data_IF_858650688025
#
_entry.id   IF_858650688025
#
_cell.length_a   1.000
_cell.length_b   1.000
_cell.length_c   1.000
_cell.angle_alpha   90.00
_cell.angle_beta   90.00
_cell.angle_gamma   90.00
#
_symmetry.space_group_name_H-M   'P 1'
#
loop_
_entity.id
_entity.type
_entity.pdbx_description
1 polymer ?
#
# COMPACT_ATOMS: atom_id res chain seq x y z
N UNK A 1 -52.90 -53.80 26.28
CA UNK A 1 -52.07 -52.79 27.57
C UNK A 1 -50.73 -53.81 27.64
N UNK A 2 -49.85 -52.77 27.81
CA UNK A 2 -48.53 -52.73 28.19
C UNK A 2 -47.55 -53.97 27.24
N UNK A 3 -46.49 -52.43 27.00
CA UNK A 3 -45.40 -53.13 26.47
C UNK A 3 -44.70 -51.67 25.37
N UNK A 4 -44.44 -50.68 25.96
CA UNK A 4 -43.66 -50.20 25.05
C UNK A 4 -43.50 -48.51 26.15
N UNK A 5 -42.79 -48.90 27.57
CA UNK A 5 -42.48 -47.65 27.93
C UNK A 5 -40.79 -48.01 28.80
N UNK A 6 -40.30 -48.56 27.91
CA UNK A 6 -38.16 -48.72 28.80
C UNK A 6 -37.80 -48.28 27.97
N UNK A 7 -38.25 -47.20 26.46
CA UNK A 7 -36.51 -47.51 25.81
C UNK A 7 -36.76 -45.36 25.80
N UNK A 8 -37.21 -44.72 26.65
CA UNK A 8 -37.14 -43.32 26.77
C UNK A 8 -36.16 -43.54 27.95
N UNK A 9 -35.95 -43.77 28.73
CA UNK A 9 -35.48 -44.18 30.35
C UNK A 9 -33.62 -44.44 30.06
N UNK A 10 -33.42 -44.85 29.32
CA UNK A 10 -31.94 -44.99 28.99
C UNK A 10 -31.56 -44.29 27.68
N UNK A 11 -32.44 -43.51 27.24
CA UNK A 11 -31.75 -41.95 26.28
C UNK A 11 -31.36 -40.94 26.89
N UNK A 12 -32.03 -40.98 27.85
CA UNK A 12 -31.81 -39.67 29.32
C UNK A 12 -31.05 -40.41 29.96
N UNK A 13 -30.84 -41.21 30.46
CA UNK A 13 -29.45 -41.66 31.40
C UNK A 13 -28.40 -41.70 30.41
N UNK A 14 -28.59 -42.05 28.86
CA UNK A 14 -26.94 -41.54 28.49
C UNK A 14 -26.61 -40.45 27.99
N UNK A 15 -27.71 -39.12 28.22
CA UNK A 15 -27.36 -38.10 27.62
C UNK A 15 -26.74 -37.19 29.26
N UNK A 16 -27.54 -38.03 30.52
CA UNK A 16 -26.64 -37.49 32.00
C UNK A 16 -25.39 -37.98 32.51
N UNK A 17 -25.02 -38.70 31.20
CA UNK A 17 -23.53 -39.36 31.31
C UNK A 17 -22.38 -38.43 30.76
N UNK A 18 -23.06 -37.67 29.61
CA UNK A 18 -22.12 -37.02 28.81
C UNK A 18 -22.30 -35.56 29.16
N UNK A 19 -22.96 -35.20 30.31
CA UNK A 19 -21.88 -33.96 30.63
C UNK A 19 -20.46 -33.72 30.66
N UNK A 20 -20.22 -32.75 29.50
CA UNK A 20 -18.65 -32.72 29.59
C UNK A 20 -18.89 -31.43 31.04
N UNK A 21 -17.85 -32.75 31.74
CA UNK A 21 -17.19 -31.70 32.96
C UNK A 21 -16.96 -30.02 32.27
N UNK A 22 -17.08 -29.43 33.06
CA UNK A 22 -16.54 -28.16 32.80
C UNK A 22 -15.64 -28.16 32.59
N UNK A 23 -14.93 -28.32 31.43
CA UNK A 23 -13.47 -28.46 31.30
C UNK A 23 -12.80 -26.64 31.48
N UNK A 24 -11.94 -26.62 32.60
CA UNK A 24 -12.11 -25.76 33.48
C UNK A 24 -11.00 -24.45 32.36
N UNK A 25 -11.65 -23.68 32.03
CA UNK A 25 -10.73 -22.38 30.47
C UNK A 25 -10.08 -21.72 31.19
N UNK A 26 -9.11 -21.24 31.62
CA UNK A 26 -8.23 -20.60 31.79
C UNK A 26 -8.15 -18.91 30.87
N UNK A 27 -8.26 -17.66 30.83
CA UNK A 27 -8.16 -17.09 30.46
C UNK A 27 -7.29 -16.06 30.17
N UNK A 28 -6.38 -15.16 28.96
CA UNK A 28 -5.65 -14.48 29.80
C UNK A 28 -6.45 -12.84 28.90
N UNK A 29 -6.17 -11.44 29.45
CA UNK A 29 -6.65 -10.67 28.93
C UNK A 29 -5.19 -9.30 29.13
N UNK A 30 -5.29 -8.68 28.35
CA UNK A 30 -4.00 -7.57 27.97
C UNK A 30 -5.49 -6.13 28.70
N UNK A 31 -4.38 -5.23 29.25
CA UNK A 31 -4.87 -3.80 29.55
C UNK A 31 -3.97 -2.70 28.92
N UNK A 32 -3.96 -1.99 28.12
CA UNK A 32 -5.03 -2.03 26.67
C UNK A 32 -4.82 -3.65 26.75
N UNK A 33 -5.95 -3.31 25.20
CA UNK A 33 -6.12 -4.72 24.27
C UNK A 33 -5.00 -4.56 23.32
N UNK A 34 -4.63 -3.26 22.57
CA UNK A 34 -3.81 -2.84 21.71
C UNK A 34 -2.48 -1.70 22.39
N UNK A 35 -1.40 -2.08 21.82
CA UNK A 35 0.07 -1.61 22.20
C UNK A 35 0.48 -1.24 21.31
N UNK A 36 0.92 0.12 21.33
CA UNK A 36 2.10 1.44 20.27
C UNK A 36 3.13 1.57 20.98
N UNK A 37 4.29 0.84 20.56
CA UNK A 37 5.31 0.88 20.75
C UNK A 37 6.25 1.58 19.52
N UNK A 38 7.11 2.19 20.26
CA UNK A 38 8.07 3.38 18.89
C UNK A 38 9.12 2.10 18.99
N UNK A 39 10.08 2.35 17.40
CA UNK A 39 11.38 1.71 17.25
C UNK A 39 12.26 1.84 18.46
N UNK A 40 12.46 0.61 18.40
CA UNK A 40 14.20 0.69 19.48
C UNK A 40 13.77 0.90 21.20
N UNK A 41 12.67 0.46 21.54
CA UNK A 41 11.92 1.06 22.56
C UNK A 41 11.27 0.17 23.55
N UNK A 42 10.88 0.51 24.36
CA UNK A 42 9.83 -0.62 25.60
C UNK A 42 8.92 0.13 26.04
N UNK A 43 7.68 -0.53 25.55
CA UNK A 43 6.63 -0.01 26.43
C UNK A 43 6.03 -0.95 27.30
N UNK A 44 5.18 -1.16 28.35
CA UNK A 44 4.97 -1.53 29.31
C UNK A 44 2.95 -2.18 29.11
N UNK A 45 2.42 -3.07 29.18
CA UNK A 45 1.33 -3.62 29.06
C UNK A 45 0.86 -4.35 30.46
N UNK A 46 -0.46 -4.55 30.77
CA UNK A 46 -0.91 -5.11 32.46
C UNK A 46 -1.75 -6.65 31.40
N UNK A 47 -0.52 -7.92 31.69
CA UNK A 47 -1.35 -8.75 31.20
C UNK A 47 -2.36 -9.35 32.48
N UNK A 48 -3.39 -9.76 32.41
CA UNK A 48 -4.27 -10.46 33.86
C UNK A 48 -4.58 -11.77 33.41
N UNK A 49 -4.32 -12.79 34.09
CA UNK A 49 -4.52 -14.30 34.01
C UNK A 49 -5.70 -14.90 34.65
N UNK A 50 -6.27 -15.54 34.58
CA UNK A 50 -7.73 -16.01 35.38
C UNK A 50 -8.09 -16.98 35.25
N UNK A 51 -9.09 -18.12 35.53
CA UNK A 51 -9.56 -19.36 35.68
C UNK A 51 -8.67 -20.13 35.75
N UNK A 52 -7.59 -20.17 35.90
CA UNK A 52 -6.69 -21.28 35.89
C UNK A 52 -6.83 -22.41 36.90
N UNK A 53 -6.94 -23.26 36.45
CA UNK A 53 -7.53 -24.72 36.90
C UNK A 53 -7.25 -25.08 38.49
N UNK A 54 -7.51 -25.53 39.37
CA UNK A 54 -6.24 -25.73 40.44
C UNK A 54 -5.28 -26.68 40.51
N UNK A 55 -5.68 -28.03 39.74
CA UNK A 55 -4.80 -29.11 39.46
C UNK A 55 -3.67 -28.24 38.77
N UNK A 56 -3.36 -27.54 37.82
CA UNK A 56 -2.38 -26.72 37.42
C UNK A 56 -1.48 -26.15 38.22
N UNK A 57 -2.17 -24.81 39.49
CA UNK A 57 -1.68 -24.20 40.42
C UNK A 57 -0.83 -25.28 41.63
N UNK A 58 -1.03 -27.05 41.47
CA UNK A 58 -1.01 -27.76 42.41
C UNK A 58 0.67 -28.41 41.96
N UNK A 59 0.75 -28.29 40.30
CA UNK A 59 2.43 -28.57 39.94
C UNK A 59 2.65 -27.95 39.15
N UNK A 60 3.58 -26.62 39.71
CA UNK A 60 4.55 -25.41 39.59
C UNK A 60 5.73 -25.55 38.72
N UNK A 61 6.34 -26.90 39.02
CA UNK A 61 7.69 -27.32 38.35
C UNK A 61 6.98 -27.59 36.53
N UNK A 62 5.55 -27.88 36.99
CA UNK A 62 5.58 -28.72 35.22
C UNK A 62 4.99 -27.73 34.42
N UNK A 63 4.09 -26.90 35.05
CA UNK A 63 3.65 -26.07 34.06
C UNK A 63 3.83 -24.28 34.35
N UNK A 64 4.25 -23.59 33.15
CA UNK A 64 4.70 -22.55 32.91
C UNK A 64 3.80 -21.76 31.20
N UNK A 65 3.04 -20.49 31.84
CA UNK A 65 2.96 -19.38 31.04
C UNK A 65 3.76 -18.55 29.94
N UNK A 66 3.90 -19.11 29.29
CA UNK A 66 5.16 -18.45 28.01
C UNK A 66 4.30 -17.18 27.29
N UNK A 67 4.93 -16.18 26.97
CA UNK A 67 4.27 -14.98 25.68
C UNK A 67 5.30 -15.13 24.74
N UNK A 68 4.13 -15.27 23.08
CA UNK A 68 5.31 -15.80 21.72
C UNK A 68 4.65 -14.49 21.14
N UNK A 69 5.61 -13.96 20.45
CA UNK A 69 5.37 -13.08 19.30
C UNK A 69 5.27 -13.61 17.94
N UNK A 70 4.75 -13.51 16.96
CA UNK A 70 4.05 -14.02 15.84
C UNK A 70 5.90 -13.61 15.32
N UNK A 71 5.86 -12.43 15.66
CA UNK A 71 7.07 -11.83 14.43
C UNK A 71 8.08 -11.10 15.52
N UNK A 72 8.96 -12.12 16.13
CA UNK A 72 10.17 -11.82 16.78
C UNK A 72 11.18 -11.10 16.31
N UNK A 73 11.28 -10.36 14.78
CA UNK A 73 12.10 -9.35 14.57
C UNK A 73 11.33 -8.11 14.73
N UNK A 74 9.88 -7.94 14.95
CA UNK A 74 9.06 -6.93 15.28
C UNK A 74 8.87 -6.52 15.99
N UNK A 75 8.44 -6.98 16.96
CA UNK A 75 8.43 -7.27 18.50
C UNK A 75 8.59 -8.45 19.17
N UNK A 76 9.17 -8.27 20.28
CA UNK A 76 9.31 -9.08 21.44
C UNK A 76 8.99 -8.89 23.03
N UNK A 77 8.42 -9.76 23.83
CA UNK A 77 8.66 -9.75 25.02
C UNK A 77 10.18 -9.57 25.67
N UNK A 78 10.07 -8.74 26.83
CA UNK A 78 11.55 -8.55 27.32
C UNK A 78 11.61 -10.33 27.72
N UNK A 79 13.32 -11.10 28.19
CA UNK A 79 13.15 -12.16 28.35
C UNK A 79 12.75 -12.51 29.91
N UNK A 80 12.89 -11.43 30.46
CA UNK A 80 12.66 -11.40 32.18
C UNK A 80 11.03 -12.14 32.32
N UNK A 81 10.27 -11.18 31.81
CA UNK A 81 8.91 -11.30 31.13
C UNK A 81 8.15 -12.37 30.43
N UNK A 82 8.94 -13.32 29.21
CA UNK A 82 8.65 -14.35 28.47
C UNK A 82 8.38 -15.25 28.63
N UNK A 83 8.24 -15.71 30.45
CA UNK A 83 7.78 -16.88 30.68
C UNK A 83 7.00 -16.40 32.30
N UNK A 84 5.96 -16.72 32.42
CA UNK A 84 5.37 -16.68 33.97
C UNK A 84 5.14 -17.85 34.84
N UNK A 85 6.20 -17.79 35.73
CA UNK A 85 6.05 -18.71 36.57
C UNK A 85 4.82 -19.49 37.21
N UNK A 86 4.18 -20.67 37.57
CA UNK A 86 2.81 -20.78 38.31
C UNK A 86 3.00 -20.02 39.66
N UNK A 87 3.75 -20.17 40.31
CA UNK A 87 4.50 -19.66 41.36
C UNK A 87 3.71 -18.15 41.90
N UNK A 88 3.76 -17.47 40.83
CA UNK A 88 3.56 -16.33 40.95
C UNK A 88 1.78 -15.97 41.08
N UNK A 89 1.04 -17.59 40.74
CA UNK A 89 -0.24 -17.22 40.62
C UNK A 89 -1.18 -17.04 42.12
N UNK A 90 -2.14 -16.38 42.35
CA UNK A 90 -2.59 -16.54 43.67
C UNK A 90 -3.34 -17.90 43.79
N UNK A 91 -3.21 -18.93 44.59
CA UNK A 91 -3.82 -20.24 44.54
C UNK A 91 -5.42 -20.57 45.39
N UNK A 92 -5.56 -19.21 45.84
CA UNK A 92 -7.45 -18.66 46.52
C UNK A 92 -8.01 -18.42 45.20
N UNK A 93 -7.27 -17.66 44.68
CA UNK A 93 -8.42 -17.01 43.58
C UNK A 93 -7.88 -17.18 41.47
N UNK A 94 -6.72 -17.95 41.66
CA UNK A 94 -6.33 -18.41 40.41
C UNK A 94 -6.24 -17.62 39.64
N UNK A 95 -5.82 -16.50 40.29
CA UNK A 95 -5.82 -14.76 39.16
C UNK A 95 -4.35 -14.11 39.44
N UNK A 96 -3.40 -14.05 38.32
CA UNK A 96 -2.73 -13.34 38.29
C UNK A 96 -2.20 -12.01 37.79
N UNK A 97 -2.02 -10.75 37.95
CA UNK A 97 -1.86 -9.98 37.23
C UNK A 97 -0.56 -9.18 37.12
N UNK A 98 -0.09 -8.57 35.88
CA UNK A 98 1.34 -8.14 36.18
C UNK A 98 1.77 -7.32 35.12
N UNK A 99 2.50 -6.07 35.34
CA UNK A 99 3.10 -5.53 33.77
C UNK A 99 4.40 -6.46 33.33
N UNK A 100 4.02 -6.31 32.14
CA UNK A 100 4.76 -7.00 30.46
C UNK A 100 5.63 -6.23 30.02
N UNK A 101 7.01 -5.96 29.97
CA UNK A 101 7.50 -4.88 28.93
C UNK A 101 7.45 -5.73 27.78
N UNK A 102 7.19 -5.01 26.39
CA UNK A 102 7.38 -5.55 24.99
C UNK A 102 8.13 -4.21 24.37
N UNK A 103 9.16 -5.19 23.55
CA UNK A 103 10.10 -4.76 22.63
C UNK A 103 10.05 -4.30 21.28
N UNK A 104 9.91 -3.27 20.94
CA UNK A 104 9.54 -2.71 19.62
C UNK A 104 11.45 -2.73 18.77
N UNK A 105 11.42 -3.92 17.62
CA UNK A 105 12.51 -3.74 17.37
C UNK A 105 12.50 -3.06 15.71
N UNK A 106 11.55 -3.21 15.29
CA UNK A 106 11.27 -2.89 13.85
C UNK A 106 9.84 -2.72 13.35
N UNK A 107 9.80 -1.70 12.32
CA UNK A 107 8.11 -1.50 12.10
C UNK A 107 7.38 -2.27 11.37
N UNK A 108 6.46 -2.72 12.05
CA UNK A 108 5.06 -3.54 11.43
C UNK A 108 4.46 -3.81 13.04
N UNK A 109 3.56 -4.67 12.45
CA UNK A 109 2.22 -5.27 13.22
C UNK A 109 3.07 -6.43 13.70
N UNK A 110 3.00 -7.08 15.34
CA UNK A 110 3.09 -8.52 15.51
C UNK A 110 2.15 -8.63 16.53
N UNK A 111 1.51 -10.21 16.74
CA UNK A 111 0.73 -10.18 17.66
C UNK A 111 1.22 -11.13 18.64
N UNK A 112 1.10 -10.52 20.05
CA UNK A 112 1.64 -11.62 20.80
C UNK A 112 0.21 -12.43 21.65
N UNK A 113 0.69 -13.68 21.60
CA UNK A 113 -0.25 -14.57 22.56
C UNK A 113 0.61 -15.34 23.83
N UNK A 114 -0.43 -15.58 24.58
CA UNK A 114 -0.12 -16.28 26.07
C UNK A 114 -0.33 -18.07 25.37
N UNK A 115 0.49 -18.69 26.19
CA UNK A 115 0.61 -20.11 25.36
C UNK A 115 0.80 -20.81 26.99
N UNK A 116 0.19 -21.77 27.40
CA UNK A 116 0.23 -22.56 28.98
C UNK A 116 1.10 -23.51 28.21
N UNK A 117 2.33 -24.05 28.75
CA UNK A 117 3.76 -24.98 28.22
C UNK A 117 3.31 -25.91 29.27
N UNK A 118 3.14 -27.02 28.76
CA UNK A 118 3.51 -28.15 29.76
C UNK A 118 4.80 -28.77 29.41
N UNK A 119 5.64 -28.60 30.33
CA UNK A 119 7.64 -28.74 30.45
C UNK A 119 7.75 -30.61 30.22
N UNK A 120 6.67 -31.47 30.85
CA UNK A 120 6.94 -32.74 30.85
C UNK A 120 6.58 -33.59 29.17
N UNK A 121 5.20 -32.79 28.77
CA UNK A 121 4.65 -33.48 27.67
C UNK A 121 5.57 -32.30 26.25
N UNK A 122 6.12 -31.24 26.90
CA UNK A 122 6.18 -29.97 25.56
C UNK A 122 4.92 -29.78 25.02
N UNK A 123 4.05 -29.86 24.85
CA UNK A 123 2.67 -29.50 25.11
C UNK A 123 2.31 -28.31 24.87
N UNK A 124 2.03 -27.48 23.93
CA UNK A 124 1.46 -25.65 24.41
C UNK A 124 -0.34 -25.81 24.16
N UNK A 125 -0.88 -24.88 24.88
CA UNK A 125 -2.52 -25.25 24.95
C UNK A 125 -2.64 -23.99 24.78
N UNK A 126 -3.37 -23.49 23.90
CA UNK A 126 -3.83 -21.86 23.85
C UNK A 126 -5.33 -21.38 24.94
N UNK A 127 -5.75 -20.12 25.13
CA UNK A 127 -6.47 -20.14 25.89
C UNK A 127 -7.97 -20.20 25.59
N UNK A 128 -8.72 -21.13 26.29
CA UNK A 128 -9.68 -22.05 25.97
C UNK A 128 -10.80 -21.47 25.09
N UNK A 129 -11.01 -20.23 24.86
CA UNK A 129 -12.50 -19.32 24.54
C UNK A 129 -11.93 -18.56 23.21
N UNK A 130 -10.72 -18.47 22.72
CA UNK A 130 -10.53 -18.21 21.45
C UNK A 130 -11.32 -16.52 20.83
N UNK A 131 -10.96 -15.78 21.96
CA UNK A 131 -11.83 -14.56 21.92
C UNK A 131 -10.94 -13.20 21.60
N UNK A 132 -11.06 -12.54 20.52
CA UNK A 132 -9.73 -11.28 20.65
C UNK A 132 -9.17 -10.58 21.73
N UNK A 133 -9.60 -11.08 22.46
CA UNK A 133 -8.87 -10.37 24.26
C UNK A 133 -7.63 -11.42 24.58
N UNK A 134 -7.28 -12.44 24.19
CA UNK A 134 -6.56 -13.35 24.37
C UNK A 134 -5.22 -12.50 23.71
N UNK A 135 -5.15 -12.40 22.90
CA UNK A 135 -3.74 -11.60 22.17
C UNK A 135 -3.80 -10.03 22.13
N UNK A 136 -2.34 -9.59 22.28
CA UNK A 136 -2.08 -8.45 22.20
C UNK A 136 -1.42 -7.64 20.93
N UNK A 137 -2.03 -6.94 20.33
CA UNK A 137 -2.06 -6.75 18.67
C UNK A 137 -1.12 -5.50 19.05
N UNK A 138 0.39 -5.52 19.21
CA UNK A 138 1.09 -4.25 18.74
C UNK A 138 1.78 -3.85 17.42
N UNK A 139 1.35 -2.56 17.96
CA UNK A 139 1.39 -1.69 16.63
C UNK A 139 2.99 -1.19 16.68
N UNK A 140 4.30 -1.21 15.92
CA UNK A 140 5.54 -0.66 16.19
C UNK A 140 5.89 -0.11 15.03
N UNK A 141 5.93 1.48 15.92
CA UNK A 141 5.37 2.65 15.09
C UNK A 141 7.03 3.49 15.27
N UNK A 142 7.60 4.27 14.09
CA UNK A 142 8.67 4.91 14.06
C UNK A 142 8.12 6.11 14.85
N UNK A 143 9.32 7.03 15.68
CA UNK A 143 9.11 7.82 16.30
C UNK A 143 8.87 9.51 15.66
N UNK A 144 7.95 10.10 15.81
CA UNK A 144 7.27 11.50 14.68
C UNK A 144 8.47 12.15 14.46
N UNK A 145 9.44 12.17 13.81
CA UNK A 145 10.42 13.70 13.62
C UNK A 145 10.00 14.90 12.55
N UNK A 146 10.28 16.11 13.01
CA UNK A 146 10.13 17.02 12.37
C UNK A 146 9.88 17.12 10.98
N UNK A 147 10.98 16.50 10.56
CA UNK A 147 11.52 16.24 9.18
C UNK A 147 10.07 15.23 8.72
N UNK A 148 9.20 14.57 8.92
CA UNK A 148 7.66 13.90 8.84
C UNK A 148 6.26 15.13 8.32
N UNK A 149 6.43 16.06 9.52
CA UNK A 149 5.31 16.81 9.26
C UNK A 149 5.93 17.67 8.50
N UNK A 150 6.97 17.80 8.18
CA UNK A 150 7.49 19.38 6.85
C UNK A 150 7.42 17.98 5.56
N UNK A 151 7.82 17.24 5.43
CA UNK A 151 7.49 16.07 4.39
C UNK A 151 5.73 16.05 3.88
N UNK A 152 4.85 15.41 4.82
CA UNK A 152 3.37 15.94 4.29
C UNK A 152 3.02 17.10 4.02
N UNK A 153 3.30 18.04 4.77
CA UNK A 153 2.85 19.60 4.78
C UNK A 153 3.30 19.84 3.17
N UNK A 154 4.79 19.40 2.67
CA UNK A 154 5.35 19.44 1.38
C UNK A 154 4.34 18.89 0.30
N UNK A 155 4.54 17.74 0.42
CA UNK A 155 3.42 16.58 -0.25
C UNK A 155 2.15 17.67 -0.93
N UNK A 156 1.22 17.83 0.23
CA UNK A 156 0.13 18.71 0.07
C UNK A 156 0.16 19.84 -0.21
N UNK A 157 1.23 20.45 -0.16
CA UNK A 157 1.29 21.77 -1.25
C UNK A 157 1.98 21.58 -2.05
N UNK A 158 2.90 20.67 -2.79
CA UNK A 158 3.49 20.50 -4.21
C UNK A 158 2.28 19.77 -5.05
N UNK A 159 1.74 18.76 -4.61
CA UNK A 159 0.65 18.49 -4.92
C UNK A 159 -0.73 19.13 -5.20
N UNK A 160 -1.18 20.02 -4.54
CA UNK A 160 -1.45 20.94 -5.01
C UNK A 160 -1.31 22.18 -5.83
N UNK A 161 -0.44 22.16 -5.65
CA UNK A 161 0.44 23.20 -6.94
C UNK A 161 0.06 22.23 -8.06
N UNK A 162 0.31 21.01 -8.44
CA UNK A 162 0.69 20.28 -9.71
C UNK A 162 -0.99 19.92 -9.91
N UNK A 163 -2.05 20.38 -9.34
CA UNK A 163 -3.26 19.80 -9.64
C UNK A 163 -4.03 21.54 -9.93
N UNK A 164 -3.41 22.50 -9.38
CA UNK A 164 -3.76 23.69 -9.55
C UNK A 164 -3.09 23.65 -11.53
N UNK A 165 -1.95 23.85 -11.38
CA UNK A 165 -1.62 23.62 -12.92
C UNK A 165 -2.01 22.86 -13.82
N UNK A 166 -2.40 21.47 -13.52
CA UNK A 166 -3.57 20.73 -14.35
C UNK A 166 -4.82 21.30 -14.74
N UNK A 167 -5.68 22.19 -13.51
CA UNK A 167 -6.72 22.64 -14.05
C UNK A 167 -6.62 23.65 -14.69
N UNK A 168 -5.16 24.29 -14.46
CA UNK A 168 -5.20 25.67 -15.45
C UNK A 168 -4.34 24.93 -16.77
N UNK A 169 -4.09 24.27 -17.23
CA UNK A 169 -3.68 23.48 -18.32
C UNK A 169 -4.79 22.56 -18.95
N UNK A 170 -5.95 22.28 -18.51
CA UNK A 170 -7.18 21.57 -19.25
C UNK A 170 -8.06 21.85 -19.93
N UNK A 171 -7.46 21.73 -21.11
CA UNK A 171 -7.83 22.56 -22.51
C UNK A 171 -9.37 21.86 -22.57
N UNK A 172 -10.32 22.02 -22.72
CA UNK A 172 -11.51 21.32 -23.25
C UNK A 172 -11.56 21.07 -24.68
N UNK A 173 -10.59 21.96 -25.49
CA UNK A 173 -10.64 21.62 -27.00
C UNK A 173 -9.33 20.31 -27.19
N UNK A 174 -8.70 20.16 -26.15
CA UNK A 174 -8.01 18.63 -26.65
C UNK A 174 -8.94 18.04 -26.15
N UNK A 175 -9.34 17.61 -25.22
CA UNK A 175 -10.87 16.33 -25.24
C UNK A 175 -11.67 16.74 -26.70
N UNK A 176 -11.60 17.21 -27.63
CA UNK A 176 -12.02 17.60 -28.86
C UNK A 176 -11.34 16.23 -30.16
N UNK A 177 -9.93 16.37 -29.21
CA UNK A 177 -9.20 15.26 -30.39
C UNK A 177 -9.69 13.93 -30.17
N UNK A 178 -11.02 13.85 -29.06
CA UNK A 178 -11.00 11.95 -28.62
C UNK A 178 -12.18 11.81 -29.79
N UNK A 179 -12.75 12.86 -30.51
CA UNK A 179 -13.89 12.86 -31.48
C UNK A 179 -13.91 12.27 -32.54
N UNK A 180 -12.20 13.40 -32.75
CA UNK A 180 -11.69 13.53 -33.98
C UNK A 180 -11.37 12.03 -34.42
N UNK A 181 -10.37 11.57 -33.74
CA UNK A 181 -10.00 9.45 -33.71
C UNK A 181 -9.69 9.21 -32.24
N UNK A 182 -10.67 8.69 -32.29
CA UNK A 182 -11.03 8.18 -30.91
C UNK A 182 -10.42 7.15 -30.57
N UNK A 183 -9.65 6.05 -31.58
CA UNK A 183 -9.83 4.46 -31.10
C UNK A 183 -7.93 4.89 -30.70
N UNK A 184 -7.34 5.61 -30.82
CA UNK A 184 -6.02 5.44 -29.88
C UNK A 184 -5.99 5.76 -28.66
N UNK A 185 -6.52 7.41 -28.38
CA UNK A 185 -7.30 7.67 -27.09
C UNK A 185 -7.77 6.74 -25.91
N UNK A 186 -8.86 5.74 -26.98
CA UNK A 186 -9.26 4.74 -26.30
C UNK A 186 -9.11 3.50 -25.80
N UNK A 187 -7.84 3.15 -26.30
CA UNK A 187 -6.83 1.92 -26.24
C UNK A 187 -6.16 2.32 -24.82
N UNK A 188 -5.69 3.48 -24.57
CA UNK A 188 -4.72 4.29 -23.52
C UNK A 188 -5.68 3.81 -22.38
N UNK A 189 -7.13 4.47 -22.65
CA UNK A 189 -8.21 4.76 -21.74
C UNK A 189 -8.19 3.49 -21.09
N UNK A 190 -8.67 2.75 -21.68
CA UNK A 190 -8.94 1.15 -21.39
C UNK A 190 -7.70 0.64 -20.60
N UNK A 191 -6.26 0.85 -21.18
CA UNK A 191 -5.03 -0.11 -20.43
C UNK A 191 -5.07 1.03 -19.16
N UNK A 192 -5.21 2.15 -19.13
CA UNK A 192 -5.23 2.80 -17.87
C UNK A 192 -6.15 2.54 -16.82
N UNK A 193 -7.21 2.48 -17.18
CA UNK A 193 -8.72 2.25 -16.55
C UNK A 193 -8.51 0.90 -15.89
N UNK A 194 -8.35 0.05 -16.62
CA UNK A 194 -8.94 -1.39 -16.52
C UNK A 194 -7.48 -2.18 -16.66
N UNK A 195 -6.51 -2.14 -17.19
CA UNK A 195 -4.97 -2.63 -17.51
C UNK A 195 -4.04 -2.82 -16.29
N UNK A 196 -4.12 -1.49 -16.23
CA UNK A 196 -2.79 -1.29 -15.01
C UNK A 196 -3.71 -1.56 -13.84
N UNK A 197 -4.66 -1.58 -13.32
CA UNK A 197 -5.08 -1.75 -12.58
C UNK A 197 -5.27 -3.57 -11.61
N UNK A 198 -5.81 -4.34 -12.90
CA UNK A 198 -5.45 -5.59 -12.78
C UNK A 198 -3.89 -6.23 -13.20
N UNK A 199 -3.22 -5.76 -13.81
CA UNK A 199 -1.75 -5.74 -13.72
C UNK A 199 -0.81 -6.10 -12.56
N UNK A 200 -1.64 -4.70 -11.25
CA UNK A 200 -0.80 -4.31 -10.60
C UNK A 200 -1.36 -5.27 -9.44
N UNK A 201 -2.84 -5.71 -9.58
CA UNK A 201 -3.54 -6.57 -8.21
C UNK A 201 -2.93 -7.50 -8.82
N UNK A 202 -2.46 -8.59 -9.91
CA UNK A 202 -2.15 -9.39 -10.12
C UNK A 202 -0.77 -10.02 -9.91
N UNK A 203 0.01 -8.90 -10.01
CA UNK A 203 1.84 -9.02 -9.54
C UNK A 203 1.83 -8.60 -8.05
N UNK A 204 0.72 -7.81 -7.89
CA UNK A 204 0.99 -7.67 -6.12
C UNK A 204 0.42 -9.36 -5.34
N UNK A 205 -0.34 -9.80 -5.95
CA UNK A 205 -0.70 -11.00 -5.41
C UNK A 205 0.44 -12.39 -6.00
N UNK A 206 0.83 -11.67 -6.63
CA UNK A 206 2.07 -12.45 -7.16
C UNK A 206 3.21 -12.98 -6.40
N UNK A 207 3.90 -11.25 -6.41
CA UNK A 207 5.36 -10.78 -5.88
C UNK A 207 5.48 -11.00 -3.96
N UNK A 208 3.74 -10.73 -3.64
CA UNK A 208 3.78 -10.30 -2.48
C UNK A 208 2.27 -11.21 -1.61
N UNK A 209 2.77 -12.26 -1.79
CA UNK A 209 1.49 -13.14 -1.56
C UNK A 209 1.09 -13.42 0.34
N UNK A 210 2.21 -13.28 1.13
CA UNK A 210 1.87 -12.97 2.48
C UNK A 210 2.49 -11.43 3.28
N UNK A 211 2.54 -10.22 2.08
CA UNK A 211 2.90 -9.02 2.19
C UNK A 211 1.59 -8.17 1.85
N UNK A 212 0.43 -8.15 2.60
CA UNK A 212 -0.33 -7.04 1.45
C UNK A 212 -0.38 -5.74 1.98
N UNK A 213 0.78 -5.31 2.70
CA UNK A 213 1.17 -3.83 2.56
C UNK A 213 1.79 -3.39 1.29
N UNK A 214 2.61 -4.36 1.20
CA UNK A 214 3.12 -4.49 -0.47
C UNK A 214 3.02 -4.68 -1.59
N UNK A 215 1.57 -5.62 -1.17
CA UNK A 215 0.17 -5.36 -2.54
C UNK A 215 -0.25 -3.66 -2.06
N UNK A 216 -0.71 -3.35 -1.31
CA UNK A 216 -1.76 -2.55 -1.46
C UNK A 216 -0.49 -1.20 -2.05
N UNK A 217 0.72 -0.79 -1.64
CA UNK A 217 1.80 0.00 -2.23
C UNK A 217 1.43 -0.01 -4.14
N UNK A 218 1.55 -1.50 -4.46
CA UNK A 218 1.64 -1.82 -5.90
C UNK A 218 0.54 -1.38 -6.66
N UNK A 219 -0.97 -1.90 -5.80
CA UNK A 219 -1.92 -1.85 -6.38
C UNK A 219 -2.32 -0.38 -6.96
N UNK A 220 -2.14 0.72 -5.42
CA UNK A 220 -2.22 2.35 -5.33
C UNK A 220 -1.33 3.13 -6.35
N UNK A 221 -0.13 2.12 -7.27
CA UNK A 221 0.57 2.87 -8.02
C UNK A 221 -0.19 2.21 -9.23
N UNK A 222 -0.87 1.15 -9.68
CA UNK A 222 -1.56 0.54 -10.95
C UNK A 222 -2.67 1.35 -11.19
N UNK A 223 -3.53 1.87 -10.05
CA UNK A 223 -4.58 2.89 -10.16
C UNK A 223 -4.07 4.06 -10.46
N UNK A 224 -3.18 4.73 -10.28
CA UNK A 224 -2.95 6.14 -10.21
C UNK A 224 -3.26 6.50 -11.97
N UNK A 225 -3.55 7.69 -12.05
CA UNK A 225 -3.62 8.15 -13.32
C UNK A 225 -2.08 8.17 -14.45
N UNK A 226 -2.18 8.39 -15.35
CA UNK A 226 -0.64 8.73 -16.19
C UNK A 226 0.08 9.78 -15.47
N UNK A 227 1.45 9.57 -15.11
CA UNK A 227 2.34 10.14 -14.42
C UNK A 227 2.62 11.75 -16.21
N UNK A 228 3.18 12.45 -15.69
CA UNK A 228 3.32 14.03 -16.66
C UNK A 228 4.74 13.95 -17.46
N UNK A 229 5.27 12.83 -16.48
CA UNK A 229 7.13 12.11 -17.42
C UNK A 229 6.43 11.84 -18.48
N UNK A 230 5.48 11.15 -18.88
CA UNK A 230 5.15 10.27 -20.59
C UNK A 230 5.21 11.13 -21.44
N UNK A 231 4.55 12.51 -21.28
CA UNK A 231 4.65 13.48 -22.25
C UNK A 231 6.07 13.87 -22.70
N UNK A 232 7.07 13.91 -21.74
CA UNK A 232 8.85 14.16 -22.32
C UNK A 232 9.62 12.79 -22.85
N UNK A 233 9.60 11.42 -22.91
CA UNK A 233 9.89 10.22 -22.52
C UNK A 233 8.96 9.90 -24.36
N UNK A 234 7.58 10.29 -24.81
CA UNK A 234 6.55 10.03 -25.77
C UNK A 234 7.81 11.57 -26.43
N UNK A 235 8.31 12.62 -26.24
CA UNK A 235 8.81 13.13 -27.38
C UNK A 235 10.12 12.68 -27.65
N UNK A 236 11.02 12.25 -26.44
CA UNK A 236 12.35 11.71 -26.61
C UNK A 236 12.47 10.36 -27.33
N UNK A 237 11.39 9.64 -27.52
CA UNK A 237 11.63 8.72 -28.17
C UNK A 237 10.34 8.71 -29.52
N UNK A 238 10.17 9.65 -29.84
CA UNK A 238 9.88 9.57 -31.01
C UNK A 238 8.41 9.17 -31.48
N UNK A 239 7.31 9.49 -30.47
CA UNK A 239 5.96 9.12 -29.73
C UNK A 239 5.02 10.46 -30.88
N UNK A 240 3.35 10.25 -30.53
CA UNK A 240 2.60 11.61 -31.00
C UNK A 240 2.50 11.92 -29.43
N UNK A 241 2.85 13.43 -29.56
CA UNK A 241 2.95 14.10 -28.27
C UNK A 241 1.29 14.60 -28.25
N UNK A 242 0.61 14.72 -28.67
CA UNK A 242 -0.51 15.23 -28.99
C UNK A 242 -1.42 14.41 -28.21
N UNK A 243 -1.27 12.69 -28.84
CA UNK A 243 -1.95 12.04 -27.95
C UNK A 243 -1.78 11.40 -27.30
N UNK A 244 -0.49 11.80 -26.50
CA UNK A 244 -0.02 11.33 -24.67
C UNK A 244 -0.61 12.49 -24.31
N UNK A 245 -0.44 13.85 -24.56
CA UNK A 245 -0.94 14.98 -23.43
C UNK A 245 -2.68 14.69 -23.75
N UNK A 246 -3.02 14.60 -24.67
CA UNK A 246 -4.81 13.76 -24.58
C UNK A 246 -4.74 12.67 -23.61
N UNK A 247 -4.15 11.42 -23.81
CA UNK A 247 -4.31 10.52 -23.39
C UNK A 247 -3.98 11.08 -21.15
N UNK A 248 -3.03 11.39 -20.95
CA UNK A 248 -2.31 12.02 -19.96
C UNK A 248 -3.94 13.00 -19.40
N UNK A 249 -4.50 13.75 -20.25
CA UNK A 249 -5.53 14.42 -19.48
C UNK A 249 -6.69 13.83 -19.34
N UNK A 250 -7.55 13.16 -20.30
CA UNK A 250 -8.44 12.19 -19.75
C UNK A 250 -8.16 11.24 -18.62
N UNK A 251 -7.35 10.44 -18.49
CA UNK A 251 -6.77 9.70 -17.50
C UNK A 251 -6.72 10.51 -15.65
N UNK A 252 -6.04 11.41 -15.76
CA UNK A 252 -6.54 12.14 -14.99
C UNK A 252 -7.52 12.87 -14.44
N UNK A 253 -8.59 13.46 -15.52
CA UNK A 253 -9.65 13.71 -15.19
C UNK A 253 -10.57 12.38 -14.47
N UNK A 254 -10.49 11.35 -15.68
CA UNK A 254 -11.04 9.95 -14.82
C UNK A 254 -10.75 9.65 -13.54
N UNK A 255 -9.14 9.40 -13.13
CA UNK A 255 -8.91 9.34 -12.26
C UNK A 255 -9.86 9.79 -10.68
N UNK A 256 -10.63 10.42 -10.65
CA UNK A 256 -11.41 10.99 -9.77
C UNK A 256 -12.77 9.89 -9.62
N UNK A 257 -13.16 8.83 -10.60
CA UNK A 257 -14.02 8.36 -10.16
C UNK A 257 -13.21 6.93 -10.12
N UNK A 258 -12.26 6.32 -11.20
CA UNK A 258 -11.52 5.18 -11.10
C UNK A 258 -10.71 4.64 -10.35
N UNK A 259 -10.19 5.92 -9.74
CA UNK A 259 -9.17 5.29 -7.87
C UNK A 259 -10.63 5.05 -7.32
N UNK A 260 -11.40 5.71 -6.84
CA UNK A 260 -12.46 5.06 -6.07
C UNK A 260 -12.98 4.16 -6.15
N UNK A 261 -13.45 3.47 -7.42
CA UNK A 261 -13.86 2.38 -7.59
C UNK A 261 -13.05 1.07 -7.79
N UNK A 262 -11.81 1.28 -8.19
CA UNK A 262 -10.90 0.51 -7.72
C UNK A 262 -10.68 0.11 -6.25
N UNK A 263 -10.82 1.20 -5.18
CA UNK A 263 -10.44 1.13 -4.08
C UNK A 263 -11.52 0.31 -3.84
N UNK A 264 -13.03 0.50 -4.20
CA UNK A 264 -14.03 -0.11 -3.17
C UNK A 264 -14.08 -1.57 -3.98
N UNK A 265 -13.12 -1.91 -4.76
CA UNK A 265 -13.50 -3.71 -5.63
C UNK A 265 -12.48 -3.89 -5.25
N UNK A 266 -11.32 -3.92 -5.91
CA UNK A 266 -10.04 -5.08 -5.62
C UNK A 266 -9.21 -4.42 -4.56
N UNK A 267 -9.51 -3.12 -4.34
CA UNK A 267 -8.52 -2.71 -2.79
C UNK A 267 -9.17 -3.23 -1.72
N UNK A 268 -10.76 -3.25 -1.43
CA UNK A 268 -11.37 -4.12 -0.58
C UNK A 268 -10.42 -5.02 -0.13
N UNK A 269 -10.16 -5.92 -1.18
CA UNK A 269 -10.15 -7.29 -0.81
C UNK A 269 -8.66 -7.27 -0.49
N UNK A 270 -7.38 -6.41 -0.97
CA UNK A 270 -6.28 -6.18 -0.18
C UNK A 270 -6.18 -5.85 0.89
N UNK A 271 -7.11 -4.82 1.24
CA UNK A 271 -7.55 -4.09 2.66
C UNK A 271 -7.85 -5.26 3.55
N UNK A 272 -9.09 -5.98 3.33
CA UNK A 272 -9.17 -6.96 4.41
C UNK A 272 -8.25 -8.36 4.41
N UNK A 273 -7.88 -8.43 3.55
CA UNK A 273 -6.21 -8.81 3.91
C UNK A 273 -4.88 -8.97 4.71
N UNK A 274 -4.97 -7.42 4.64
CA UNK A 274 -4.03 -6.96 5.55
C UNK A 274 -4.71 -6.97 7.19
N UNK A 275 -5.73 -7.03 7.39
CA UNK A 275 -6.26 -6.55 8.35
C UNK A 275 -7.33 -5.12 8.68
N UNK A 276 -7.05 -4.27 7.27
CA UNK A 276 -7.57 -3.37 7.61
C UNK A 276 -9.11 -3.00 7.11
N UNK A 277 -9.46 -1.98 8.06
CA UNK A 277 -11.25 -1.73 7.07
C UNK A 277 -10.26 -0.38 6.57
N UNK A 278 -11.07 -0.29 5.05
CA UNK A 278 -11.09 0.96 4.52
C UNK A 278 -11.18 2.41 5.13
N UNK A 279 -10.53 3.29 5.37
CA UNK A 279 -10.43 4.25 5.66
C UNK A 279 -11.61 5.52 4.65
N UNK A 280 -12.65 4.80 4.54
CA UNK A 280 -13.63 5.78 3.63
C UNK A 280 -13.90 7.39 3.73
N UNK A 281 -13.75 7.48 5.02
CA UNK A 281 -13.50 8.81 5.49
C UNK A 281 -12.41 9.77 4.80
N UNK A 282 -11.37 9.03 5.11
CA UNK A 282 -9.68 9.41 4.30
C UNK A 282 -9.58 9.60 3.29
N UNK A 283 -10.70 8.65 2.57
CA UNK A 283 -10.64 8.75 0.95
C UNK A 283 -11.40 10.12 0.25
N UNK A 284 -12.50 9.88 1.23
CA UNK A 284 -12.97 11.47 0.92
C UNK A 284 -12.43 12.82 0.64
N UNK A 285 -11.70 12.98 2.07
CA UNK A 285 -10.60 14.26 2.17
C UNK A 285 -9.79 14.12 1.30
N UNK A 286 -9.20 12.98 0.83
CA UNK A 286 -7.64 12.87 -0.10
C UNK A 286 -8.51 13.50 -1.74
N UNK A 287 -9.83 12.54 -1.96
CA UNK A 287 -10.79 13.40 -3.20
C UNK A 287 -11.12 14.81 -3.20
N UNK A 288 -11.17 14.99 -2.01
CA UNK A 288 -11.58 16.56 -2.04
C UNK A 288 -10.37 17.38 -1.83
N UNK A 289 -9.41 17.03 -1.02
CA UNK A 289 -7.89 17.73 -1.56
C UNK A 289 -7.31 17.94 -2.58
N UNK A 290 -7.95 16.65 -3.84
CA UNK A 290 -7.37 16.92 -4.76
C UNK A 290 -8.48 17.76 -6.06
N UNK A 291 -9.32 17.71 -5.89
CA UNK A 291 -10.65 18.24 -6.56
C UNK A 291 -10.48 19.84 -6.29
N UNK A 292 -10.37 20.45 -5.13
CA UNK A 292 -10.64 21.41 -4.58
C UNK A 292 -8.60 22.64 -5.71
N UNK A 293 -8.36 21.78 -5.64
CA UNK A 293 -6.63 22.68 -6.40
C UNK A 293 -7.27 22.66 -7.55
N UNK A 294 -7.13 21.58 -8.18
CA UNK A 294 -8.22 21.41 -9.40
C UNK A 294 -8.85 22.41 -10.24
N UNK A 295 -10.11 22.82 -9.33
CA UNK A 295 -11.45 23.54 -9.65
C UNK A 295 -10.63 24.77 -9.38
N UNK A 296 -10.09 25.07 -8.61
CA UNK A 296 -8.80 26.78 -8.54
C UNK A 296 -8.22 26.82 -9.82
N UNK A 297 -7.43 26.00 -10.53
CA UNK A 297 -6.68 25.87 -11.75
C UNK A 297 -7.96 26.26 -13.10
N UNK A 298 -8.77 25.38 -12.59
CA UNK A 298 -10.03 25.52 -13.94
C UNK A 298 -10.71 26.91 -13.68
N UNK A 299 -10.76 27.57 -12.37
CA UNK A 299 -11.25 29.18 -12.46
C UNK A 299 -10.07 29.70 -12.81
N UNK A 300 -8.94 29.76 -12.71
CA UNK A 300 -7.69 30.90 -12.82
C UNK A 300 -7.58 30.33 -14.41
N UNK A 301 -7.93 29.68 -15.21
CA UNK A 301 -7.81 29.13 -16.89
C UNK A 301 -9.18 30.71 -17.23
N UNK A 302 -10.11 30.16 -16.65
CA UNK A 302 -11.51 31.04 -17.16
C UNK A 302 -11.19 32.59 -17.22
N UNK A 303 -10.49 32.69 -15.49
CA UNK A 303 -10.55 34.05 -15.22
C UNK A 303 -9.30 35.04 -16.08
N UNK A 304 -7.82 34.28 -16.17
CA UNK A 304 -6.61 35.18 -16.57
C UNK A 304 -5.74 34.15 -17.07
N UNK A 305 -5.91 34.28 -18.68
CA UNK A 305 -5.36 33.40 -19.46
C UNK A 305 -3.91 33.82 -19.70
N UNK A 306 -3.49 34.92 -18.29
CA UNK A 306 -1.66 35.05 -18.65
C UNK A 306 -1.59 34.56 -17.25
N UNK A 307 -2.00 34.26 -16.70
CA UNK A 307 -1.92 33.38 -15.27
C UNK A 307 -1.41 32.35 -15.70
N UNK A 308 -2.89 31.44 -16.25
CA UNK A 308 -2.46 30.09 -16.82
C UNK A 308 -1.47 29.88 -17.72
N UNK A 309 -0.83 30.45 -18.62
CA UNK A 309 0.14 30.45 -19.55
C UNK A 309 1.70 30.16 -18.40
N UNK A 310 1.68 31.22 -17.59
CA UNK A 310 2.75 30.96 -16.55
C UNK A 310 2.52 29.84 -15.78
N UNK A 311 1.58 29.61 -15.16
CA UNK A 311 1.00 28.16 -14.37
C UNK A 311 1.68 26.83 -15.43
N UNK A 312 1.19 26.56 -16.80
CA UNK A 312 1.39 25.74 -17.71
C UNK A 312 2.39 25.35 -17.85
N UNK A 313 3.33 26.46 -17.77
CA UNK A 313 5.05 26.58 -17.92
C UNK A 313 5.96 26.15 -16.92
N UNK A 314 5.59 26.53 -15.81
CA UNK A 314 5.50 25.84 -14.59
C UNK A 314 5.29 24.65 -13.74
N UNK A 315 4.21 23.85 -14.59
CA UNK A 315 4.22 22.57 -14.59
C UNK A 315 5.11 21.59 -14.54
N UNK A 316 6.06 21.64 -15.39
CA UNK A 316 6.79 20.74 -15.59
C UNK A 316 8.36 21.03 -14.38
N UNK A 317 8.51 21.65 -14.55
CA UNK A 317 9.48 22.02 -13.39
C UNK A 317 9.34 21.66 -11.80
N UNK A 318 7.93 22.35 -11.28
CA UNK A 318 7.42 21.65 -10.06
C UNK A 318 7.25 20.25 -10.06
N UNK A 319 6.60 19.43 -11.61
CA UNK A 319 6.59 17.79 -11.33
C UNK A 319 7.94 17.35 -10.90
N UNK A 320 8.73 17.77 -11.94
CA UNK A 320 10.38 16.90 -11.69
C UNK A 320 10.97 17.65 -10.41
N UNK A 321 10.65 18.78 -9.32
CA UNK A 321 10.90 19.03 -8.39
C UNK A 321 10.35 18.13 -7.34
N UNK A 322 8.71 18.12 -7.42
CA UNK A 322 7.97 16.84 -6.60
C UNK A 322 8.81 15.46 -6.62
N UNK A 323 8.95 15.23 -7.57
CA UNK A 323 9.65 13.56 -8.45
C UNK A 323 10.72 13.36 -7.00
N UNK A 324 11.67 14.57 -7.40
CA UNK A 324 13.21 14.43 -7.12
C UNK A 324 13.19 15.21 -5.81
N UNK A 325 12.20 15.73 -5.03
CA UNK A 325 11.66 15.51 -3.57
C UNK A 325 11.23 14.77 -2.74
N UNK A 326 10.83 13.78 -3.49
CA UNK A 326 10.35 12.09 -2.81
C UNK A 326 11.27 11.23 -2.80
N UNK A 327 12.09 11.36 -3.94
CA UNK A 327 13.07 10.58 -3.96
C UNK A 327 14.04 10.94 -2.85
N UNK A 328 14.79 12.29 -2.82
CA UNK A 328 15.77 12.37 -1.81
C UNK A 328 15.28 12.15 -0.49
N UNK A 329 13.80 12.89 -0.34
CA UNK A 329 12.93 12.52 1.24
C UNK A 329 13.05 10.82 1.18
N UNK A 330 12.93 10.40 0.56
CA UNK A 330 12.78 8.88 0.55
C UNK A 330 14.26 8.16 1.07
N UNK A 331 14.93 9.05 0.62
CA UNK A 331 16.56 8.40 0.73
C UNK A 331 17.08 8.79 2.07
N UNK A 332 16.83 9.83 2.36
CA UNK A 332 17.03 10.71 3.63
C UNK A 332 16.04 10.29 5.31
N UNK A 333 14.90 10.30 5.03
CA UNK A 333 14.18 9.86 6.36
C UNK A 333 13.87 8.69 6.17
N UNK A 334 14.81 7.69 5.15
CA UNK A 334 13.81 6.27 5.12
C UNK A 334 15.20 5.45 4.86
N UNK A 335 16.08 5.74 5.46
CA UNK A 335 17.75 4.89 5.39
C UNK A 335 17.08 3.24 6.01
N UNK A 336 15.75 3.05 7.18
CA UNK A 336 15.61 1.72 7.27
C UNK A 336 14.81 1.36 6.30
N UNK A 337 13.93 2.07 5.45
CA UNK A 337 12.98 1.48 4.55
C UNK A 337 14.05 1.06 3.43
N UNK A 338 15.32 1.29 3.06
CA UNK A 338 16.30 0.09 2.13
C UNK A 338 16.67 -0.94 2.72
N UNK A 339 16.11 -1.09 4.11
CA UNK A 339 16.32 -2.52 4.67
C UNK A 339 15.17 -3.29 4.40
N UNK A 340 14.05 -2.66 4.21
CA UNK A 340 12.78 -3.17 3.86
C UNK A 340 13.06 -3.45 2.08
N UNK A 341 14.21 -2.97 1.65
CA UNK A 341 14.05 -2.87 0.18
C UNK A 341 14.72 -4.43 -0.22
N UNK A 342 13.90 -4.93 -0.57
CA UNK A 342 14.18 -6.57 -0.89
C UNK A 342 14.48 -6.65 -2.34
N UNK A 343 15.05 -7.88 -3.16
CA UNK A 343 14.60 -8.41 -4.61
C UNK A 343 13.50 -8.03 -5.36
N UNK A 344 12.48 -8.77 -4.49
CA UNK A 344 11.09 -8.65 -4.74
C UNK A 344 10.49 -7.20 -4.97
N UNK A 345 10.78 -6.20 -4.11
CA UNK A 345 10.26 -4.85 -4.55
C UNK A 345 10.83 -4.57 -5.65
N UNK A 346 12.25 -4.61 -5.77
CA UNK A 346 12.78 -4.07 -6.89
C UNK A 346 12.15 -4.97 -8.60
N UNK A 347 12.17 -6.58 -8.15
CA UNK A 347 11.95 -6.87 -9.21
C UNK A 347 10.22 -6.22 -9.22
N UNK A 348 9.25 -6.20 -8.66
CA UNK A 348 7.55 -5.45 -8.80
C UNK A 348 7.99 -4.21 -9.09
N UNK A 349 8.82 -3.25 -8.76
CA UNK A 349 9.20 -2.27 -9.10
C UNK A 349 9.33 -2.00 -10.54
N UNK A 350 10.41 -2.91 -11.11
CA UNK A 350 10.89 -2.70 -12.82
C UNK A 350 9.59 -3.67 -13.61
N UNK A 351 9.11 -4.56 -12.94
CA UNK A 351 7.69 -5.60 -13.52
C UNK A 351 6.63 -4.88 -14.14
N UNK A 352 6.05 -3.63 -13.01
CA UNK A 352 5.18 -3.04 -13.47
C UNK A 352 5.04 -2.27 -14.62
N UNK A 353 5.66 -1.34 -14.67
CA UNK A 353 5.89 -0.68 -15.56
C UNK A 353 6.79 -1.08 -17.17
N UNK A 354 7.45 -2.18 -16.86
CA UNK A 354 7.47 -3.14 -17.79
C UNK A 354 6.54 -3.70 -18.51
N UNK A 355 5.71 -4.43 -18.37
CA UNK A 355 4.99 -4.97 -18.73
C UNK A 355 3.58 -4.30 -18.76
N UNK A 356 3.76 -3.31 -18.07
CA UNK A 356 2.38 -1.91 -18.79
C UNK A 356 2.90 -1.28 -20.16
N UNK A 357 3.61 -1.24 -20.43
CA UNK A 357 4.68 -0.68 -21.69
C UNK A 357 4.44 -2.25 -22.58
N UNK A 358 4.68 -3.34 -22.31
CA UNK A 358 4.93 -4.14 -23.17
C UNK A 358 3.57 -4.70 -23.59
N UNK A 359 1.99 -4.64 -22.92
CA UNK A 359 1.15 -5.61 -22.94
C UNK A 359 0.31 -3.98 -23.59
N UNK A 360 0.50 -2.61 -23.22
CA UNK A 360 0.03 -1.98 -23.94
C UNK A 360 0.22 -1.51 -25.05
N UNK A 361 1.67 -1.58 -25.81
CA UNK A 361 2.26 -1.71 -27.08
C UNK A 361 1.64 -3.08 -27.66
N UNK A 362 1.50 -4.22 -27.30
CA UNK A 362 1.07 -5.21 -28.04
C UNK A 362 -0.44 -4.99 -28.58
N UNK A 363 -1.30 -4.50 -27.49
CA UNK A 363 -2.63 -4.26 -27.75
C UNK A 363 -3.10 -2.83 -28.42
N UNK A 364 -2.19 -1.82 -28.55
CA UNK A 364 -2.21 -1.09 -29.72
C UNK A 364 -1.54 -1.92 -30.72
N UNK A 365 -0.54 -2.39 -31.05
CA UNK A 365 -0.35 -3.22 -32.47
C UNK A 365 -1.37 -3.98 -33.17
N UNK A 366 -1.80 -5.02 -31.99
CA UNK A 366 -3.35 -6.09 -32.56
C UNK A 366 -4.53 -5.38 -32.65
N UNK A 367 -4.69 -4.03 -32.55
CA UNK A 367 -5.54 -3.04 -32.71
C UNK A 367 -4.84 -2.11 -34.28
N UNK A 368 -3.91 -2.62 -34.83
CA UNK A 368 -3.42 -1.79 -35.90
C UNK A 368 -3.37 -0.26 -35.82
N UNK A 369 -2.85 0.07 -34.52
CA UNK A 369 -2.22 1.10 -34.33
C UNK A 369 -0.78 1.39 -35.41
N UNK A 370 -0.24 2.67 -35.60
CA UNK A 370 0.87 2.90 -36.48
C UNK A 370 1.94 2.73 -35.03
N UNK A 371 3.23 2.53 -35.58
CA UNK A 371 4.58 2.58 -34.72
C UNK A 371 4.68 4.00 -33.60
N UNK A 372 4.43 5.22 -34.10
CA UNK A 372 4.13 6.42 -33.05
C UNK A 372 3.37 6.72 -32.26
N UNK A 373 1.93 6.21 -32.56
CA UNK A 373 0.64 5.97 -31.82
C UNK A 373 0.81 4.50 -30.74
N UNK A 374 0.97 3.43 -31.19
CA UNK A 374 1.64 2.56 -30.12
C UNK A 374 2.34 2.88 -29.18
N UNK A 375 3.51 3.03 -29.80
CA UNK A 375 4.16 3.51 -28.55
C UNK A 375 4.05 4.90 -27.65
N UNK A 376 3.25 5.91 -28.04
CA UNK A 376 2.68 6.64 -27.05
C UNK A 376 1.69 6.10 -26.45
N UNK A 377 1.05 5.42 -26.60
CA UNK A 377 0.08 4.30 -25.68
C UNK A 377 0.87 3.77 -24.94
N UNK A 378 1.74 2.85 -24.82
CA UNK A 378 2.83 2.03 -24.43
C UNK A 378 3.45 2.89 -23.06
N UNK A 379 4.05 3.68 -23.55
CA UNK A 379 5.10 5.02 -22.54
C UNK A 379 3.47 5.68 -21.60
N UNK A 380 2.41 6.16 -22.26
CA UNK A 380 1.35 6.46 -21.21
C UNK A 380 1.03 5.44 -20.14
N UNK A 381 0.55 4.11 -20.98
CA UNK A 381 0.02 3.52 -19.88
C UNK A 381 0.96 2.93 -19.18
N UNK A 382 2.72 2.57 -19.03
CA UNK A 382 3.62 2.17 -17.96
C UNK A 382 3.83 3.25 -17.16
N UNK A 383 3.76 4.46 -17.56
CA UNK A 383 4.43 5.60 -16.61
C UNK A 383 3.16 5.91 -15.76
N UNK A 384 3.17 5.41 -14.27
CA UNK A 384 2.26 5.93 -13.63
C UNK A 384 2.43 7.44 -12.53
N UNK A 385 1.25 7.94 -12.12
CA UNK A 385 1.80 9.03 -11.45
C UNK A 385 2.01 8.36 -9.78
N UNK A 386 3.53 8.26 -9.83
CA UNK A 386 3.88 7.76 -8.62
C UNK A 386 3.46 8.49 -7.20
N UNK A 387 3.62 9.67 -7.16
CA UNK A 387 3.33 10.92 -6.89
C UNK A 387 1.74 10.37 -5.70
N UNK A 388 1.31 10.19 -6.60
CA UNK A 388 -0.74 10.43 -6.86
C UNK A 388 -0.54 9.19 -5.36
N UNK A 389 -0.35 8.14 -5.94
CA UNK A 389 -0.10 6.86 -4.71
C UNK A 389 0.74 7.15 -3.72
N UNK A 390 1.65 7.88 -3.29
CA UNK A 390 2.54 8.30 -2.42
C UNK A 390 1.45 8.93 -1.54
N UNK A 391 1.03 10.40 -1.75
CA UNK A 391 0.32 11.11 -1.30
C UNK A 391 -1.13 10.50 -0.79
N UNK A 392 -1.17 9.28 -1.35
CA UNK A 392 -2.84 8.71 -0.92
C UNK A 392 -2.30 8.49 0.28
N UNK A 393 -1.60 7.23 0.12
CA UNK A 393 -0.66 5.97 1.28
C UNK A 393 -0.48 6.89 2.47
N UNK A 394 0.28 8.08 2.43
CA UNK A 394 0.84 8.64 2.88
C UNK A 394 -0.57 9.76 4.43
N UNK A 395 -1.81 10.44 3.36
CA UNK A 395 -2.54 11.10 4.02
C UNK A 395 -3.86 10.19 4.81
N UNK A 396 -3.67 9.00 3.93
CA UNK A 396 -4.94 8.32 4.25
C UNK A 396 -4.61 6.66 5.13
N UNK A 397 -3.27 6.54 5.32
CA UNK A 397 -3.04 5.10 6.01
C UNK A 397 -1.91 5.66 7.19
N UNK A 398 -2.46 5.34 8.55
CA UNK A 398 -1.83 5.52 9.87
C UNK A 398 -0.48 4.48 9.58
N UNK A 399 0.59 4.86 10.58
CA UNK A 399 2.12 4.15 10.52
C UNK A 399 1.43 2.82 11.60
N UNK A 400 1.82 1.93 11.29
CA UNK A 400 3.32 1.59 9.78
C UNK A 400 3.15 1.46 8.73
N UNK A 401 1.56 1.20 8.58
CA UNK A 401 0.96 0.78 7.34
C UNK A 401 1.61 1.96 6.10
N UNK A 402 1.33 3.16 6.49
CA UNK A 402 1.77 4.36 5.47
C UNK A 402 2.90 4.38 5.17
N UNK A 403 4.13 3.96 6.27
CA UNK A 403 5.80 3.81 5.77
C UNK A 403 5.50 2.60 4.63
N UNK A 404 5.17 1.22 5.20
CA UNK A 404 5.43 0.02 4.32
C UNK A 404 4.95 0.12 3.18
N UNK A 405 4.07 0.70 2.78
CA UNK A 405 3.01 0.63 1.42
C UNK A 405 3.91 1.87 0.61
N UNK A 406 4.55 2.86 1.27
CA UNK A 406 5.13 4.17 0.21
C UNK A 406 6.11 3.43 -0.42
N UNK A 407 6.60 2.10 0.18
CA UNK A 407 8.26 2.06 -0.24
C UNK A 407 7.85 1.59 -1.37
N UNK A 408 6.75 0.81 -2.69
CA UNK A 408 6.64 -0.13 -3.78
C UNK A 408 6.46 1.33 -4.66
N UNK A 409 5.32 2.14 -4.47
CA UNK A 409 5.48 3.36 -5.20
C UNK A 409 7.20 4.05 -5.52
N UNK A 410 7.68 3.96 -4.70
CA UNK A 410 9.46 4.75 -4.65
C UNK A 410 9.86 3.78 -5.84
N UNK A 411 10.07 2.37 -5.43
CA UNK A 411 10.52 1.50 -6.02
C UNK A 411 10.29 1.59 -7.44
N UNK A 412 8.56 1.78 -7.87
CA UNK A 412 8.37 1.99 -9.34
C UNK A 412 8.86 2.83 -9.62
N UNK A 413 9.20 4.30 -8.87
CA UNK A 413 9.39 5.91 -9.21
C UNK A 413 10.72 5.46 -9.96
N UNK A 414 11.55 5.14 -9.44
CA UNK A 414 13.29 4.74 -9.78
C UNK A 414 13.35 3.86 -10.52
N UNK A 415 12.39 2.83 -10.92
CA UNK A 415 12.83 1.34 -12.21
C UNK A 415 11.90 2.31 -13.26
N UNK A 416 10.61 2.90 -13.54
CA UNK A 416 10.25 3.67 -14.45
C UNK A 416 11.18 3.92 -15.54
N UNK A 417 12.29 4.73 -15.57
CA UNK A 417 13.04 5.39 -16.43
C UNK A 417 13.95 3.95 -17.04
N UNK A 418 14.29 3.23 -16.21
CA UNK A 418 15.51 2.03 -16.54
C UNK A 418 14.83 1.48 -17.89
N UNK A 419 13.89 0.85 -18.22
CA UNK A 419 13.91 0.32 -19.70
C UNK A 419 13.29 1.16 -20.97
N UNK A 420 13.09 2.58 -20.52
CA UNK A 420 12.62 3.64 -22.03
C UNK A 420 14.12 4.16 -22.03
N UNK A 421 14.99 4.37 -21.45
CA UNK A 421 16.74 4.89 -20.68
C UNK A 421 17.21 3.27 -21.92
N UNK A 422 16.87 2.77 -21.87
CA UNK A 422 17.79 0.99 -22.11
C UNK A 422 17.13 1.19 -24.02
N UNK A 423 15.65 1.31 -24.37
CA UNK A 423 15.52 2.05 -25.72
C UNK A 423 15.92 2.97 -26.59
N UNK A 424 16.18 4.12 -25.30
CA UNK A 424 16.63 4.87 -25.97
C UNK A 424 18.01 5.22 -26.38
N UNK A 425 19.14 4.63 -25.85
CA UNK A 425 20.50 4.31 -25.76
C UNK A 425 20.29 3.20 -26.95
N UNK A 426 19.88 2.11 -27.40
CA UNK A 426 19.65 0.84 -27.76
C UNK A 426 19.60 2.07 -29.18
N UNK A 427 18.71 2.56 -29.64
CA UNK A 427 18.08 3.62 -30.48
C UNK A 427 19.45 4.29 -30.72
N UNK A 428 20.00 5.22 -29.82
CA UNK A 428 21.35 5.40 -30.12
C UNK A 428 22.44 5.24 -31.02
N UNK A 429 22.87 3.92 -30.17
CA UNK A 429 23.93 3.30 -30.55
C UNK A 429 23.39 2.88 -32.04
N UNK A 430 22.51 2.55 -32.17
CA UNK A 430 22.25 1.12 -33.34
C UNK A 430 21.85 2.50 -34.39
N UNK A 431 21.31 3.86 -34.10
CA UNK A 431 21.18 4.95 -35.28
C UNK A 431 22.51 5.31 -35.42
N UNK A 432 23.75 5.07 -34.86
CA UNK A 432 24.90 5.62 -34.66
C UNK A 432 25.64 5.01 -35.92
N UNK A 433 25.59 3.30 -36.41
CA UNK A 433 25.69 2.69 -36.70
C UNK A 433 24.91 2.69 -37.84
N UNK A 434 24.48 3.14 -38.70
CA UNK A 434 23.66 3.75 -39.72
C UNK A 434 23.37 5.19 -40.42
N UNK A 435 24.27 5.94 -40.34
CA UNK A 435 24.51 7.06 -40.39
C UNK A 435 23.08 7.28 -41.52
N UNK A 436 22.75 8.75 -40.55
CA UNK A 436 21.73 9.32 -41.40
C UNK A 436 20.72 9.96 -40.13
N UNK A 437 20.96 11.22 -41.13
CA UNK A 437 20.99 12.58 -40.09
C UNK A 437 19.69 12.46 -39.32
N UNK A 438 19.28 12.87 -38.18
CA UNK A 438 18.06 13.14 -37.20
C UNK A 438 17.75 14.52 -38.00
N UNK A 439 16.75 14.87 -38.45
CA UNK A 439 16.43 16.25 -38.50
C UNK A 439 16.37 17.04 -37.49
N UNK A 440 17.37 18.03 -37.36
CA UNK A 440 17.54 18.91 -36.30
C UNK A 440 16.57 19.90 -36.48
N UNK A 441 15.32 19.80 -35.47
CA UNK A 441 14.02 20.24 -35.13
C UNK A 441 14.45 21.94 -35.07
N UNK A 442 13.99 22.69 -35.90
CA UNK A 442 14.09 24.34 -36.35
C UNK A 442 14.15 24.57 -35.12
N UNK A 443 14.96 25.94 -34.48
CA UNK A 443 14.65 26.89 -33.52
C UNK A 443 13.60 27.21 -33.46
N UNK A 444 12.26 27.41 -34.71
CA UNK A 444 10.91 27.65 -34.81
C UNK A 444 9.90 26.67 -33.72
N UNK A 445 10.66 25.45 -34.03
CA UNK A 445 9.51 24.73 -33.63
C UNK A 445 10.06 23.97 -31.74
N UNK A 446 11.28 24.60 -31.43
CA UNK A 446 11.29 24.86 -29.72
C UNK A 446 10.54 25.51 -29.21
N UNK A 447 10.63 26.91 -29.61
CA UNK A 447 9.64 27.78 -28.82
C UNK A 447 7.71 27.73 -29.44
N UNK A 448 7.54 26.49 -30.04
CA UNK A 448 6.09 26.47 -29.59
C UNK A 448 5.76 25.09 -28.90
N UNK A 449 7.24 24.53 -28.50
CA UNK A 449 7.14 23.79 -26.97
C UNK A 449 7.64 24.38 -25.52
N UNK A 450 7.82 25.65 -25.65
CA UNK A 450 7.69 26.35 -24.17
C UNK A 450 6.63 26.95 -24.35
#
# INVERSE_FOLDING_TARGET
MKGNASWGWWMLAIWCCYCPSPTASWMAHFMPNDLEVHMEKSAQVILSVENVEPSILQQPQRYSFRLESSHQNLANVADENASIPIDLIDVDTGKWSGPIQVLGHFLGTSKITVHLVDGQLNTSELPTNGSSDSSLEVRVVRPERVVDHVFVGSIILLMSLVYINFGAALNLEVLRGLITRPVAPSIGFIMQVVGMPLLSYALGVFIFPEAPAMQLGLFFTGISPSGGASNTWSAVLGGNINLSVLMTTISNVAAFATMPLWIFTLGQLIFERAGMMVPYSKIATYCASLVVPLLIGLAIQRCSPRLTRLLVRLLKPISASLILFIIIFAIITNFYLFQLFSWQIAAAGLALPSLGYAIAWLTAKLLNQNSSDALTIAIETGIQNTGIAIFFLRTTLQQPQADLTTVVPVSVAIMTPLPLLGIYLYRRFSGGLKGTEAPVLSERERERIV
#
